data_IF_139936146760
#
_entry.id   IF_139936146760
#
_cell.length_a   1.000
_cell.length_b   1.000
_cell.length_c   1.000
_cell.angle_alpha   90.00
_cell.angle_beta   90.00
_cell.angle_gamma   90.00
#
_symmetry.space_group_name_H-M   'P 1'
#
loop_
_entity.id
_entity.type
_entity.pdbx_description
1 polymer ?
#
# COMPACT_ATOMS: atom_id res chain seq x y z
N UNK A 1 -1.34 10.46 11.80
CA UNK A 1 -1.05 9.22 12.02
C UNK A 1 -0.82 8.79 10.60
N UNK A 2 -0.05 7.91 10.10
CA UNK A 2 0.51 6.99 9.03
C UNK A 2 0.24 5.64 8.99
N UNK A 3 -1.27 5.56 8.45
CA UNK A 3 -1.35 4.04 8.34
C UNK A 3 -1.02 3.59 7.44
N UNK A 4 -0.58 2.07 7.78
CA UNK A 4 0.42 1.56 7.05
C UNK A 4 0.06 0.70 5.85
N UNK A 5 0.45 -0.22 4.49
CA UNK A 5 -0.39 -0.77 4.01
C UNK A 5 -1.30 -1.84 3.97
N UNK A 6 -1.14 -2.67 4.56
CA UNK A 6 -1.40 -3.71 5.73
C UNK A 6 -2.57 -2.91 6.60
N UNK A 7 -2.58 -2.10 7.23
CA UNK A 7 -3.83 -1.15 8.00
C UNK A 7 -4.69 -0.88 6.92
N UNK A 8 -4.75 -0.48 5.73
CA UNK A 8 -5.67 0.05 4.57
C UNK A 8 -6.12 -1.37 4.46
N UNK A 9 -5.30 -2.47 3.67
CA UNK A 9 -6.05 -3.72 3.25
C UNK A 9 -7.06 -4.44 4.42
N UNK A 10 -6.73 -4.30 5.67
CA UNK A 10 -8.24 -4.86 7.00
C UNK A 10 -8.66 -3.50 6.75
N UNK A 11 -9.09 -2.49 6.66
CA UNK A 11 -9.72 -1.18 6.72
C UNK A 11 -10.68 -1.68 5.62
N UNK A 12 -10.41 -2.14 4.03
CA UNK A 12 -11.07 -2.07 3.31
C UNK A 12 -11.69 -3.57 2.93
N UNK A 13 -11.31 -4.51 3.76
CA UNK A 13 -12.05 -5.57 3.89
C UNK A 13 -13.09 -6.10 5.30
N UNK A 14 -12.77 -4.53 6.34
CA UNK A 14 -13.89 -4.26 7.42
C UNK A 14 -15.08 -3.92 6.70
N UNK A 15 -14.72 -2.55 5.87
CA UNK A 15 -15.69 -2.18 5.29
C UNK A 15 -16.32 -3.18 4.08
N UNK A 16 -15.81 -3.47 3.36
CA UNK A 16 -16.54 -4.86 2.19
C UNK A 16 -17.66 -6.33 3.56
N UNK A 17 -17.36 -6.62 4.49
CA UNK A 17 -17.74 -6.95 5.03
C UNK A 17 -19.45 -6.29 5.96
N UNK A 18 -18.98 -5.16 6.20
CA UNK A 18 -19.83 -4.27 6.32
C UNK A 18 -21.02 -3.88 5.47
N UNK A 19 -20.41 -3.44 4.36
CA UNK A 19 -21.81 -3.29 2.90
C UNK A 19 -22.43 -4.51 2.82
N UNK A 20 -21.91 -5.56 2.68
CA UNK A 20 -22.68 -6.68 2.82
C UNK A 20 -23.71 -7.13 3.89
N UNK A 21 -23.26 -6.86 4.86
CA UNK A 21 -24.43 -6.68 5.94
C UNK A 21 -25.47 -6.20 5.56
N UNK A 22 -25.05 -4.59 5.00
CA UNK A 22 -25.93 -3.43 4.78
C UNK A 22 -27.01 -3.72 4.27
N UNK A 23 -26.58 -4.12 2.80
CA UNK A 23 -27.21 -4.95 1.94
C UNK A 23 -28.00 -6.34 2.17
N UNK A 24 -27.76 -7.24 2.79
CA UNK A 24 -28.75 -8.02 3.64
C UNK A 24 -29.61 -8.04 4.22
N UNK A 25 -29.55 -6.42 4.76
CA UNK A 25 -30.46 -5.81 5.63
C UNK A 25 -31.73 -4.64 4.70
N UNK A 26 -30.79 -4.07 3.89
CA UNK A 26 -31.65 -3.58 2.72
C UNK A 26 -32.67 -4.34 2.32
N UNK A 27 -32.37 -5.82 1.93
CA UNK A 27 -32.96 -6.51 0.95
C UNK A 27 -34.07 -7.52 1.99
N UNK A 28 -33.81 -7.09 3.26
CA UNK A 28 -34.94 -8.26 4.02
C UNK A 28 -36.45 -7.26 4.11
N UNK A 29 -36.15 -5.84 3.60
CA UNK A 29 -37.63 -5.82 3.84
C UNK A 29 -37.99 -5.10 5.49
N UNK A 30 -37.49 -5.18 6.46
CA UNK A 30 -37.74 -4.98 7.47
C UNK A 30 -37.32 -3.80 8.35
N UNK A 31 -37.05 -2.93 7.29
CA UNK A 31 -36.54 -1.48 7.92
C UNK A 31 -37.88 -0.56 7.48
N UNK A 32 -38.08 0.37 8.26
CA UNK A 32 -39.06 1.30 7.66
C UNK A 32 -38.23 2.54 6.80
N UNK A 33 -39.25 3.03 6.21
CA UNK A 33 -38.88 3.93 4.69
C UNK A 33 -37.90 4.96 5.64
N UNK A 34 -37.57 5.45 6.67
CA UNK A 34 -36.49 5.94 7.11
C UNK A 34 -35.00 5.77 7.44
N UNK A 35 -35.58 4.37 8.06
CA UNK A 35 -33.98 3.55 8.48
C UNK A 35 -33.52 3.05 7.26
N UNK A 36 -34.45 2.82 5.93
CA UNK A 36 -34.00 2.11 4.70
C UNK A 36 -33.15 3.55 4.39
N UNK A 37 -33.80 4.10 4.17
CA UNK A 37 -32.68 6.13 3.44
C UNK A 37 -31.48 6.10 4.14
N UNK A 38 -31.92 6.24 5.65
CA UNK A 38 -30.74 6.67 6.05
C UNK A 38 -29.35 5.44 6.38
N UNK A 39 -30.05 4.15 6.08
CA UNK A 39 -29.00 3.14 5.82
C UNK A 39 -28.39 2.71 4.43
N UNK A 40 -29.33 3.69 3.59
CA UNK A 40 -29.05 3.52 2.02
C UNK A 40 -27.69 4.86 1.89
N UNK A 41 -27.74 5.78 2.77
CA UNK A 41 -26.76 6.47 2.61
C UNK A 41 -25.69 6.58 3.17
N UNK A 42 -25.63 5.80 4.68
CA UNK A 42 -24.46 5.42 4.67
C UNK A 42 -23.75 4.18 4.23
N UNK A 43 -24.83 3.18 3.14
CA UNK A 43 -23.83 2.37 2.69
C UNK A 43 -23.35 3.39 1.23
N UNK A 44 -24.26 4.00 0.26
CA UNK A 44 -23.01 5.05 -0.42
C UNK A 44 -21.94 5.25 0.00
N UNK A 45 -21.94 6.21 1.38
CA UNK A 45 -20.98 6.22 2.15
C UNK A 45 -19.73 5.19 2.32
N UNK A 46 -20.13 4.17 2.73
CA UNK A 46 -19.10 3.36 3.00
C UNK A 46 -18.76 2.47 1.34
N UNK A 47 -19.53 2.37 0.50
CA UNK A 47 -18.85 1.88 -1.22
C UNK A 47 -17.83 3.53 -1.62
N UNK A 48 -18.32 4.79 -1.44
CA UNK A 48 -17.57 5.29 -1.95
C UNK A 48 -16.13 5.61 -0.94
N UNK A 49 -16.05 5.20 0.36
CA UNK A 49 -15.06 5.13 1.03
C UNK A 49 -13.88 3.87 0.72
N UNK A 50 -14.76 3.11 0.85
CA UNK A 50 -13.94 1.76 0.26
C UNK A 50 -13.49 2.12 -1.18
N UNK A 51 -13.56 2.74 -2.19
CA UNK A 51 -13.42 3.07 -3.54
C UNK A 51 -12.25 3.54 -3.54
N UNK A 52 -11.99 4.70 -2.72
CA UNK A 52 -10.85 5.65 -2.55
C UNK A 52 -9.52 4.79 -1.76
N UNK A 53 -10.40 4.04 -0.85
CA UNK A 53 -8.84 3.52 -0.15
C UNK A 53 -8.32 2.41 -1.22
N UNK A 54 -9.67 1.84 -2.02
CA UNK A 54 -8.46 0.82 -3.07
C UNK A 54 -7.82 2.00 -4.18
N UNK A 55 -8.80 2.73 -4.69
CA UNK A 55 -7.83 3.73 -5.71
C UNK A 55 -6.39 4.19 -4.49
N UNK A 56 -6.41 4.46 -3.60
CA UNK A 56 -5.30 5.27 -2.81
C UNK A 56 -4.26 4.14 -2.47
N UNK A 57 -4.49 2.53 -2.37
CA UNK A 57 -3.54 1.76 -2.57
C UNK A 57 -3.52 1.88 -3.84
N UNK A 58 -4.03 1.47 -4.65
CA UNK A 58 -3.51 1.13 -6.78
C UNK A 58 -2.81 2.42 -6.79
N UNK A 59 -2.81 3.84 -6.69
CA UNK A 59 -1.93 4.93 -6.93
C UNK A 59 -0.81 4.49 -5.72
N UNK A 60 -0.69 4.19 -4.57
CA UNK A 60 0.53 4.00 -3.77
C UNK A 60 1.22 2.92 -4.24
N UNK A 61 0.60 1.84 -5.02
CA UNK A 61 0.83 0.39 -5.68
C UNK A 61 1.34 1.08 -7.19
N UNK A 62 1.24 1.82 -7.86
CA UNK A 62 1.67 2.54 -9.26
C UNK A 62 2.55 3.71 -8.66
N UNK A 63 2.69 4.74 -7.61
CA UNK A 63 3.86 5.17 -7.29
C UNK A 63 5.18 4.39 -6.24
N UNK A 64 4.76 3.18 -6.29
CA UNK A 64 5.59 2.00 -5.29
C UNK A 64 6.09 1.51 -7.03
N UNK A 65 5.59 1.30 -8.13
CA UNK A 65 5.84 0.47 -9.17
C UNK A 65 6.78 1.36 -9.81
N UNK A 66 6.67 2.19 -9.70
CA UNK A 66 7.42 3.47 -10.45
C UNK A 66 8.85 3.76 -9.66
N UNK A 67 8.81 3.37 -8.43
CA UNK A 67 9.90 3.60 -7.61
C UNK A 67 10.48 2.11 -7.33
N UNK A 68 9.56 1.21 -7.47
CA UNK A 68 10.26 -0.44 -7.49
C UNK A 68 10.10 -0.69 -8.71
N UNK A 69 10.20 -0.56 -9.69
CA UNK A 69 11.01 -0.70 -11.58
C UNK A 69 11.82 -0.54 -11.09
N UNK A 70 12.89 -0.48 -10.08
CA UNK A 70 13.90 -1.55 -9.73
C UNK A 70 13.32 -3.19 -9.99
N UNK A 71 12.93 -3.82 -10.54
CA UNK A 71 12.73 -5.19 -10.68
C UNK A 71 13.86 -5.65 -9.43
N UNK A 72 12.54 -6.49 -8.84
CA UNK A 72 13.21 -7.66 -7.79
C UNK A 72 14.32 -8.37 -8.33
N UNK A 73 15.89 -7.95 -8.88
CA UNK A 73 16.71 -8.35 -9.20
C UNK A 73 17.19 -9.09 -7.27
N UNK A 74 16.80 -10.48 -8.22
CA UNK A 74 17.56 -11.54 -7.07
C UNK A 74 18.88 -10.94 -6.18
N UNK A 75 19.31 -11.16 -5.05
CA UNK A 75 20.20 -11.10 -4.44
C UNK A 75 21.35 -11.70 -5.03
N UNK A 76 21.09 -12.52 -5.44
CA UNK A 76 21.84 -14.00 -6.30
C UNK A 76 22.17 -13.16 -7.41
N UNK A 77 21.29 -13.15 -8.53
CA UNK A 77 21.11 -12.05 -9.59
C UNK A 77 22.17 -10.57 -9.82
N UNK A 78 22.10 -10.23 -8.42
CA UNK A 78 23.20 -8.63 -8.58
C UNK A 78 24.93 -9.54 -8.06
N UNK A 79 24.74 -10.66 -7.47
CA UNK A 79 26.30 -11.07 -7.24
C UNK A 79 27.15 -11.61 -8.65
N UNK A 80 26.36 -11.87 -9.40
CA UNK A 80 27.22 -12.47 -10.56
C UNK A 80 27.59 -11.10 -11.19
N UNK A 81 26.91 -10.26 -11.57
CA UNK A 81 27.62 -8.57 -12.38
C UNK A 81 28.56 -8.26 -11.44
N UNK A 82 28.22 -7.89 -10.37
CA UNK A 82 29.22 -7.56 -9.35
C UNK A 82 30.81 -7.94 -8.86
N UNK A 83 30.46 -9.58 -9.18
CA UNK A 83 31.80 -10.08 -9.06
C UNK A 83 32.69 -10.21 -10.24
N UNK A 84 32.08 -9.54 -11.71
CA UNK A 84 32.54 -9.33 -12.88
C UNK A 84 33.64 -7.97 -12.81
N UNK A 85 33.29 -7.09 -11.83
CA UNK A 85 33.51 -6.00 -11.62
C UNK A 85 34.99 -6.09 -11.18
N UNK A 86 36.10 -4.90 -12.00
CA UNK A 86 37.18 -5.07 -11.75
C UNK A 86 37.29 -4.31 -10.04
N UNK A 87 38.49 -4.75 -8.87
CA UNK A 87 38.29 -4.21 -7.70
C UNK A 87 38.10 -2.65 -7.43
N UNK A 88 38.82 -1.92 -8.22
CA UNK A 88 38.39 -0.43 -7.89
C UNK A 88 36.71 -0.16 -8.30
N UNK A 89 36.44 -0.85 -9.10
CA UNK A 89 34.35 -0.35 -9.61
C UNK A 89 33.96 -1.25 -8.16
N UNK A 90 34.48 -2.35 -7.36
CA UNK A 90 34.16 -3.07 -6.53
C UNK A 90 33.89 -2.00 -4.98
N UNK A 91 34.86 -1.43 -5.06
CA UNK A 91 35.63 -0.56 -3.82
C UNK A 91 34.92 0.72 -3.93
N UNK A 92 34.63 1.48 -4.86
CA UNK A 92 33.73 2.46 -5.32
C UNK A 92 31.87 2.33 -4.80
N UNK A 93 31.79 1.17 -5.21
CA UNK A 93 30.38 0.73 -4.83
C UNK A 93 30.18 0.47 -3.43
N UNK A 94 31.07 -0.36 -2.91
CA UNK A 94 31.02 -0.50 -1.02
C UNK A 94 30.85 1.21 -0.65
N UNK A 95 31.82 1.90 -1.04
CA UNK A 95 31.98 3.29 -0.66
C UNK A 95 30.93 4.04 -0.65
N UNK A 96 29.90 3.57 -1.75
CA UNK A 96 28.99 4.53 -2.75
C UNK A 96 27.64 3.84 -1.41
N UNK A 97 27.13 2.54 -1.00
CA UNK A 97 26.65 2.13 -0.20
C UNK A 97 26.50 2.76 1.04
N UNK A 98 28.32 2.84 1.63
CA UNK A 98 28.42 3.16 3.28
C UNK A 98 27.79 4.38 3.37
N UNK A 99 28.16 5.56 2.21
CA UNK A 99 27.50 6.78 2.47
C UNK A 99 25.97 6.84 1.84
N UNK A 100 25.68 6.19 1.36
CA UNK A 100 23.96 5.85 1.26
C UNK A 100 23.54 5.93 2.97
N UNK A 101 23.95 4.27 3.11
CA UNK A 101 23.13 4.37 4.70
C UNK A 101 23.74 5.10 5.62
N UNK A 102 24.70 5.87 5.53
CA UNK A 102 24.93 6.67 6.67
C UNK A 102 24.27 8.71 6.79
N UNK A 103 23.71 8.71 5.21
CA UNK A 103 23.04 9.77 4.94
C UNK A 103 21.33 9.55 5.42
N UNK A 104 21.11 8.25 5.04
CA UNK A 104 18.99 7.79 5.74
C UNK A 104 19.35 7.65 7.22
N UNK A 105 20.35 7.07 8.05
CA UNK A 105 20.08 7.46 9.48
C UNK A 105 20.73 8.67 9.69
N UNK A 106 20.78 9.67 8.92
CA UNK A 106 21.13 10.99 9.39
C UNK A 106 19.45 11.63 9.19
N UNK A 107 19.13 11.64 8.07
CA UNK A 107 17.48 12.02 7.51
C UNK A 107 16.34 11.45 8.76
N UNK A 108 16.48 10.07 9.21
CA UNK A 108 15.80 9.64 9.85
C UNK A 108 15.97 9.92 11.81
N UNK A 109 17.12 10.44 12.36
CA UNK A 109 17.32 10.70 13.46
C UNK A 109 16.98 12.15 13.59
N UNK A 110 16.92 13.26 12.68
CA UNK A 110 16.74 14.54 12.50
C UNK A 110 15.36 14.85 12.29
#
# INVERSE_FOLDING_TARGET
>A
MKLSFKDITFIIEAIGNLIKIYQERLNSGNLDDNEAANMGDDYVFLETLRDDLEKTLKQNSDIQLNSAQSSLVSIEDLIIPVLQLPISQRLALVDAITQSIRLELRLNNS
#
